data_IF_403248290505
#
_entry.id   IF_403248290505
#
_cell.length_a   1.000
_cell.length_b   1.000
_cell.length_c   1.000
_cell.angle_alpha   90.00
_cell.angle_beta   90.00
_cell.angle_gamma   90.00
#
_symmetry.space_group_name_H-M   'P 1'
#
loop_
_entity.id
_entity.type
_entity.pdbx_description
1 polymer ?
#
# COMPACT_ATOMS: atom_id res chain seq x y z
N UNK A 1 -4.80 18.06 -16.72
CA UNK A 1 -5.44 17.18 -15.84
C UNK A 1 -4.18 16.61 -15.51
N UNK A 2 -3.75 16.46 -13.79
CA UNK A 2 -2.47 15.52 -13.57
C UNK A 2 -2.82 14.00 -14.10
N UNK A 3 -2.06 13.33 -13.95
CA UNK A 3 -2.24 11.46 -13.81
C UNK A 3 -1.69 10.93 -13.12
N UNK A 4 -1.66 10.25 -12.01
CA UNK A 4 -1.48 9.95 -10.75
C UNK A 4 -1.49 8.25 -10.87
N UNK A 5 -0.89 6.98 -10.85
CA UNK A 5 -1.20 6.22 -10.75
C UNK A 5 -0.74 5.71 -8.99
N UNK A 6 -1.97 4.97 -8.69
CA UNK A 6 -1.46 4.95 -6.82
C UNK A 6 -1.23 3.34 -7.22
N UNK A 7 0.48 2.78 -6.76
CA UNK A 7 0.73 1.16 -6.36
C UNK A 7 0.10 0.44 -5.02
N UNK A 8 -1.10 0.29 -4.80
CA UNK A 8 -1.34 -0.40 -3.57
C UNK A 8 -0.17 -1.53 -3.26
N UNK A 9 -0.98 -2.83 -2.28
CA UNK A 9 -0.35 -3.69 -1.95
C UNK A 9 -0.86 -4.79 -2.00
N UNK A 10 -1.26 -5.75 -1.93
CA UNK A 10 -2.05 -6.98 -1.31
C UNK A 10 -3.57 -6.88 -1.29
N UNK A 11 -4.50 -5.61 -2.03
CA UNK A 11 -6.22 -5.58 -2.12
C UNK A 11 -6.31 -6.59 -2.88
N UNK A 12 -6.41 -6.81 -4.51
CA UNK A 12 -7.13 -7.31 -5.11
C UNK A 12 -6.67 -9.08 -4.77
N UNK A 13 -5.52 -9.00 -4.14
CA UNK A 13 -5.16 -10.18 -3.55
C UNK A 13 -6.23 -10.77 -1.80
N UNK A 14 -6.77 -9.43 -1.49
CA UNK A 14 -7.18 -9.75 0.31
C UNK A 14 -8.86 -9.58 0.28
N UNK A 15 -9.69 -9.67 -0.75
CA UNK A 15 -10.69 -9.04 -0.80
C UNK A 15 -11.58 -9.45 1.15
N UNK A 16 -11.42 -9.86 1.54
CA UNK A 16 -11.40 -9.87 3.13
C UNK A 16 -11.41 -8.20 3.76
N UNK A 17 -10.43 -7.81 2.95
CA UNK A 17 -9.39 -6.47 3.85
C UNK A 17 -10.54 -5.71 3.74
N UNK A 18 -11.75 -5.70 4.33
CA UNK A 18 -12.22 -4.04 3.53
C UNK A 18 -12.20 -2.46 3.79
N UNK A 19 -11.21 -2.60 5.72
CA UNK A 19 -10.27 -1.37 5.82
C UNK A 19 -9.23 -1.33 5.18
N UNK A 20 -8.59 -2.46 4.49
CA UNK A 20 -7.30 -2.25 3.71
C UNK A 20 -7.53 -2.10 2.48
N UNK A 21 -8.92 -2.38 1.79
CA UNK A 21 -9.57 -1.41 0.40
C UNK A 21 -9.60 -0.27 0.40
N UNK A 22 -10.28 0.27 1.83
CA UNK A 22 -10.53 1.91 2.08
C UNK A 22 -9.19 2.81 2.28
N UNK A 23 -8.41 2.21 2.21
CA UNK A 23 -6.69 2.71 2.70
C UNK A 23 -6.35 3.45 1.64
N UNK A 24 -6.27 2.80 0.73
CA UNK A 24 -6.27 3.38 -0.72
C UNK A 24 -7.18 3.60 -1.41
N UNK A 25 -8.71 3.24 -1.55
CA UNK A 25 -9.45 4.23 -2.10
C UNK A 25 -9.68 5.44 -1.72
N UNK A 26 -9.23 5.66 -0.17
CA UNK A 26 -9.31 7.34 0.60
C UNK A 26 -8.59 8.34 -0.99
N UNK A 27 -7.23 7.80 -1.07
CA UNK A 27 -6.10 8.72 -1.66
C UNK A 27 -6.73 8.50 -3.22
N UNK A 28 -7.16 7.86 -4.02
CA UNK A 28 -7.86 7.40 -5.11
C UNK A 28 -8.90 8.61 -5.54
N UNK A 29 -9.81 8.52 -4.58
CA UNK A 29 -11.06 9.13 -4.31
C UNK A 29 -10.91 10.75 -4.42
N UNK A 30 -9.70 11.22 -2.88
CA UNK A 30 -9.62 12.49 -2.73
C UNK A 30 -8.77 13.33 -4.32
N UNK A 31 -8.17 12.46 -4.46
CA UNK A 31 -6.88 12.61 -5.88
C UNK A 31 -8.26 13.08 -7.23
N UNK A 32 -9.42 11.97 -7.36
CA UNK A 32 -10.19 12.34 -8.35
C UNK A 32 -11.04 14.17 -8.34
N UNK A 33 -11.19 13.79 -6.80
CA UNK A 33 -12.23 14.92 -6.16
C UNK A 33 -11.11 16.34 -6.40
N UNK A 34 -10.01 16.14 -6.14
CA UNK A 34 -8.77 17.47 -7.08
C UNK A 34 -8.28 17.50 -7.97
N UNK A 35 -9.56 16.79 -9.11
CA UNK A 35 -9.24 16.84 -10.65
C UNK A 35 -7.99 16.10 -11.47
N UNK A 36 -7.42 14.72 -10.61
CA UNK A 36 -6.79 14.05 -11.17
C UNK A 36 -7.39 12.74 -11.80
N UNK A 37 -6.96 12.10 -13.08
CA UNK A 37 -7.07 10.86 -13.49
C UNK A 37 -6.11 9.93 -13.07
N UNK A 38 -6.52 9.06 -11.95
CA UNK A 38 -6.48 7.86 -11.52
C UNK A 38 -6.13 6.77 -12.01
N UNK A 39 -5.14 6.35 -11.88
CA UNK A 39 -5.04 4.44 -11.98
C UNK A 39 -4.55 4.10 -10.79
N UNK A 40 -5.33 2.60 -10.22
CA UNK A 40 -4.87 1.74 -9.53
C UNK A 40 -3.87 0.32 -10.38
N UNK A 41 -2.62 0.76 -9.58
CA UNK A 41 -1.69 -0.57 -10.09
C UNK A 41 -1.51 -1.32 -8.80
N UNK A 42 -1.60 -2.37 -9.14
CA UNK A 42 -1.22 -3.86 -8.12
C UNK A 42 -0.55 -4.81 -8.74
N UNK A 43 0.24 -5.54 -8.09
CA UNK A 43 1.05 -6.93 -7.85
C UNK A 43 0.31 -8.03 -7.41
N UNK A 44 -0.07 -9.15 -8.13
CA UNK A 44 -1.17 -10.12 -7.57
C UNK A 44 0.10 -10.99 -6.90
N UNK A 45 -0.31 -11.51 -6.05
CA UNK A 45 0.04 -12.29 -4.86
C UNK A 45 0.57 -13.77 -5.58
N UNK A 46 1.19 -14.33 -5.47
CA UNK A 46 1.87 -16.01 -6.64
C UNK A 46 0.45 -16.54 -5.92
N UNK A 47 -0.15 -17.25 -4.75
CA UNK A 47 -1.29 -17.39 -4.63
C UNK A 47 -2.82 -17.33 -5.23
N UNK A 48 -2.63 -16.30 -5.84
CA UNK A 48 -3.49 -15.85 -6.61
C UNK A 48 -3.59 -15.73 -8.01
N UNK A 49 -2.49 -16.38 -8.50
CA UNK A 49 -1.77 -16.42 -9.83
C UNK A 49 -2.13 -17.60 -10.75
N UNK A 50 -2.70 -18.14 -10.26
CA UNK A 50 -3.25 -19.51 -11.00
C UNK A 50 -4.04 -19.27 -11.54
N UNK A 51 -4.61 -18.08 -12.50
CA UNK A 51 -5.46 -17.79 -13.79
C UNK A 51 -6.00 -16.76 -13.44
N UNK A 52 -6.42 -15.87 -14.64
CA UNK A 52 -7.14 -15.13 -15.23
C UNK A 52 -8.52 -14.75 -13.92
N UNK A 53 -9.46 -15.85 -13.46
CA UNK A 53 -10.48 -15.92 -12.41
C UNK A 53 -10.56 -16.42 -11.36
N UNK A 54 -9.44 -15.97 -10.47
CA UNK A 54 -9.89 -16.09 -9.06
C UNK A 54 -10.89 -15.53 -8.58
N UNK A 55 -11.62 -15.68 -7.72
CA UNK A 55 -12.93 -15.06 -6.88
C UNK A 55 -12.65 -13.78 -6.33
N UNK A 56 -11.34 -13.87 -5.77
CA UNK A 56 -10.53 -12.73 -5.40
C UNK A 56 -10.73 -11.54 -6.50
N UNK A 57 -9.77 -11.72 -7.65
CA UNK A 57 -9.42 -10.35 -8.50
C UNK A 57 -10.71 -10.19 -9.36
N UNK A 58 -11.57 -11.05 -9.24
CA UNK A 58 -13.07 -10.59 -10.24
C UNK A 58 -13.96 -9.82 -9.07
N UNK A 59 -14.06 -10.37 -7.73
CA UNK A 59 -14.35 -9.70 -6.74
C UNK A 59 -14.01 -7.91 -6.39
N UNK A 60 -12.51 -8.24 -6.57
CA UNK A 60 -11.94 -6.43 -6.53
C UNK A 60 -12.00 -6.01 -7.32
N UNK A 61 -12.60 -6.38 -8.71
CA UNK A 61 -12.57 -5.59 -10.05
C UNK A 61 -14.21 -5.34 -10.07
N UNK A 62 -15.18 -5.54 -9.40
CA UNK A 62 -16.83 -5.23 -9.20
C UNK A 62 -16.54 -4.17 -8.42
N UNK A 63 -15.35 -4.14 -7.32
CA UNK A 63 -15.84 -3.07 -6.47
C UNK A 63 -15.19 -2.08 -6.70
N UNK A 64 -14.07 -1.87 -7.41
CA UNK A 64 -13.20 -0.26 -7.94
C UNK A 64 -14.28 -0.22 -9.10
N UNK A 65 -15.45 -1.21 -10.16
CA UNK A 65 -16.12 -0.73 -10.55
C UNK A 65 -17.36 0.25 -10.12
N UNK A 66 -17.64 -0.22 -8.91
CA UNK A 66 -18.44 0.41 -7.92
C UNK A 66 -18.02 2.14 -7.97
N UNK A 67 -16.85 2.36 -8.08
CA UNK A 67 -15.98 3.72 -8.10
C UNK A 67 -15.80 4.10 -9.50
N UNK A 68 -15.85 3.43 -10.73
CA UNK A 68 -16.05 3.91 -11.77
C UNK A 68 -14.06 3.83 -11.84
N UNK A 69 -13.67 2.89 -11.62
CA UNK A 69 -12.55 2.93 -11.72
C UNK A 69 -11.38 1.53 -12.32
N UNK A 70 -12.78 0.70 -12.95
CA UNK A 70 -12.96 -0.41 -13.38
C UNK A 70 -11.47 -0.52 -14.82
N UNK A 71 -11.84 0.85 -15.70
CA UNK A 71 -10.86 0.88 -16.75
C UNK A 71 -9.21 1.29 -16.48
N UNK A 72 -8.92 1.88 -15.42
CA UNK A 72 -8.08 2.39 -14.73
C UNK A 72 -7.27 1.67 -13.80
N UNK A 73 -7.85 0.35 -13.23
CA UNK A 73 -7.11 -0.71 -12.82
C UNK A 73 -5.94 -2.14 -13.37
N UNK A 74 -4.94 -1.41 -13.28
CA UNK A 74 -3.65 -2.29 -13.72
C UNK A 74 -3.02 -3.48 -12.97
N UNK A 75 -3.83 -4.64 -13.25
CA UNK A 75 -3.27 -5.55 -12.26
C UNK A 75 -2.48 -6.41 -13.30
N UNK A 76 -1.22 -6.63 -12.12
CA UNK A 76 0.21 -7.51 -12.63
C UNK A 76 0.61 -8.66 -12.25
N UNK A 77 1.22 -9.29 -12.83
CA UNK A 77 2.22 -10.18 -12.39
C UNK A 77 3.76 -10.11 -12.44
N UNK A 78 4.39 -10.20 -12.04
CA UNK A 78 6.25 -10.07 -12.53
C UNK A 78 6.33 -11.73 -11.96
N UNK A 79 7.51 -12.44 -13.07
CA UNK A 79 8.37 -13.71 -13.04
C UNK A 79 9.21 -13.93 -11.65
N UNK A 80 8.91 -14.42 -10.73
CA UNK A 80 10.10 -14.28 -9.70
C UNK A 80 11.37 -14.85 -9.83
N UNK A 81 12.49 -14.21 -9.62
CA UNK A 81 13.52 -15.32 -9.43
C UNK A 81 14.49 -15.02 -10.81
N UNK A 82 14.94 -13.64 -11.31
CA UNK A 82 16.00 -12.74 -11.02
C UNK A 82 16.74 -12.29 -10.21
N UNK A 83 17.97 -12.26 -9.42
CA UNK A 83 18.13 -10.96 -8.06
C UNK A 83 18.47 -9.66 -9.01
N UNK A 84 18.06 -9.39 -10.18
CA UNK A 84 17.71 -8.25 -10.62
C UNK A 84 16.61 -8.09 -11.24
N UNK A 85 15.22 -8.44 -11.37
CA UNK A 85 14.00 -7.63 -11.57
C UNK A 85 13.91 -7.76 -13.01
N UNK A 86 14.88 -8.47 -13.76
CA UNK A 86 14.56 -8.53 -15.51
C UNK A 86 13.76 -8.93 -15.77
N UNK A 87 12.50 -9.16 -15.60
CA UNK A 87 11.17 -9.80 -16.43
C UNK A 87 10.14 -8.93 -16.63
N UNK A 88 9.76 -8.95 -17.83
CA UNK A 88 8.22 -8.44 -18.33
C UNK A 88 7.16 -8.55 -17.72
N UNK A 89 6.65 -7.30 -17.12
CA UNK A 89 5.77 -7.56 -16.36
C UNK A 89 4.58 -7.64 -17.24
N UNK A 90 3.69 -8.89 -16.61
CA UNK A 90 2.73 -9.33 -17.35
C UNK A 90 1.17 -8.83 -16.57
N UNK A 91 0.23 -8.18 -17.29
CA UNK A 91 -0.79 -7.57 -17.13
C UNK A 91 -1.71 -8.02 -17.56
N UNK A 92 -2.74 -8.16 -16.35
CA UNK A 92 -4.14 -8.87 -16.42
C UNK A 92 -5.00 -8.58 -17.57
N UNK A 93 -4.65 -6.93 -16.97
CA UNK A 93 -6.69 -6.05 -17.48
C UNK A 93 -6.06 -5.17 -18.39
N UNK A 94 -5.07 -4.98 -18.87
CA UNK A 94 -4.24 -4.38 -20.37
C UNK A 94 -3.08 -4.77 -20.98
N UNK A 95 -2.89 -4.63 -22.21
CA UNK A 95 -1.55 -5.01 -22.21
C UNK A 95 -0.31 -4.43 -22.34
N UNK A 96 1.04 -4.98 -22.22
CA UNK A 96 1.86 -4.20 -22.36
C UNK A 96 2.22 -3.31 -22.54
N UNK A 97 2.30 -3.01 -24.08
CA UNK A 97 2.18 -1.44 -24.90
C UNK A 97 1.23 -0.40 -24.03
N UNK A 98 -0.24 -0.79 -23.86
CA UNK A 98 -0.66 0.26 -22.95
C UNK A 98 -0.46 0.84 -21.59
N UNK A 99 0.04 -0.36 -20.64
CA UNK A 99 0.60 -0.19 -19.42
C UNK A 99 2.01 1.01 -19.37
N UNK A 100 2.56 0.23 -20.53
CA UNK A 100 3.73 1.24 -20.63
C UNK A 100 3.46 3.17 -21.67
N UNK A 101 2.44 2.99 -22.28
CA UNK A 101 1.79 4.26 -22.85
C UNK A 101 1.48 5.16 -21.31
N UNK A 102 1.02 4.65 -20.57
CA UNK A 102 0.00 5.01 -19.06
C UNK A 102 0.95 5.61 -18.29
N UNK A 103 2.21 4.75 -18.31
CA UNK A 103 3.55 4.85 -17.16
C UNK A 103 4.11 6.34 -18.22
N UNK A 104 4.38 6.28 -19.16
CA UNK A 104 5.44 7.34 -19.66
C UNK A 104 4.12 8.82 -19.93
N UNK A 105 3.28 8.81 -19.37
CA UNK A 105 2.36 9.84 -19.36
C UNK A 105 2.11 10.67 -17.91
N UNK A 106 2.23 9.68 -17.25
CA UNK A 106 1.98 9.99 -15.67
C UNK A 106 2.95 10.62 -15.03
N UNK A 107 2.33 11.90 -14.40
CA UNK A 107 2.78 12.31 -13.63
C UNK A 107 3.37 11.83 -12.41
N UNK A 108 3.08 11.60 -11.89
CA UNK A 108 3.34 11.08 -10.03
C UNK A 108 3.30 9.35 -9.97
N UNK A 109 3.97 8.71 -10.09
CA UNK A 109 3.63 7.64 -9.17
C UNK A 109 3.32 7.42 -7.64
N UNK A 110 2.48 7.49 -7.16
CA UNK A 110 2.40 7.49 -5.21
C UNK A 110 2.57 6.09 -5.11
N UNK A 111 3.08 5.89 -4.27
CA UNK A 111 3.58 3.80 -4.49
C UNK A 111 3.58 4.15 -2.78
N UNK A 112 2.97 2.60 -2.18
CA UNK A 112 2.49 2.13 -0.86
C UNK A 112 2.96 0.61 -0.96
N UNK A 113 3.96 0.13 -2.42
CA UNK A 113 3.99 -1.10 -2.30
C UNK A 113 5.72 -1.13 -2.14
N UNK A 114 5.83 -1.20 -0.68
CA UNK A 114 7.63 -1.51 -0.27
C UNK A 114 8.50 -2.50 -0.97
N UNK A 115 8.12 -3.11 -1.48
CA UNK A 115 8.96 -3.79 -2.32
C UNK A 115 8.51 -3.96 -3.73
N UNK A 116 8.24 -2.94 -4.61
CA UNK A 116 7.65 -3.03 -5.90
C UNK A 116 9.15 -2.86 -6.20
N UNK A 117 9.29 -3.32 -7.88
CA UNK A 117 9.87 -3.47 -8.37
C UNK A 117 10.84 -2.03 -8.72
N UNK A 118 12.43 -1.88 -8.60
CA UNK A 118 13.18 -0.91 -9.17
C UNK A 118 12.71 -0.30 -10.41
N UNK A 119 13.04 -1.41 -11.72
CA UNK A 119 12.51 -1.43 -12.57
C UNK A 119 11.27 -0.85 -13.13
N UNK A 120 10.17 -1.06 -12.37
CA UNK A 120 8.49 -0.26 -12.32
C UNK A 120 8.70 1.27 -12.11
N UNK A 121 8.99 1.42 -10.82
CA UNK A 121 9.61 2.66 -10.84
C UNK A 121 10.06 3.16 -11.31
N UNK A 122 11.47 3.16 -12.05
CA UNK A 122 12.05 3.86 -13.22
C UNK A 122 11.30 4.49 -14.65
N UNK A 123 9.74 3.65 -14.42
CA UNK A 123 8.89 3.89 -15.96
C UNK A 123 8.62 5.47 -15.26
N UNK A 124 8.75 5.62 -14.18
CA UNK A 124 8.19 7.03 -13.96
C UNK A 124 8.65 7.86 -13.77
N UNK A 125 8.40 9.17 -13.93
CA UNK A 125 8.89 10.49 -14.10
C UNK A 125 9.39 11.24 -12.78
N UNK A 126 8.42 11.17 -12.17
CA UNK A 126 8.12 11.21 -10.33
C UNK A 126 7.79 10.75 -9.59
N UNK A 127 7.88 10.13 -8.53
CA UNK A 127 7.53 9.36 -7.56
C UNK A 127 7.79 9.82 -6.06
N UNK A 128 6.72 8.90 -5.57
CA UNK A 128 6.57 9.25 -4.19
C UNK A 128 6.21 7.96 -3.37
N UNK A 129 7.26 8.30 -2.44
CA UNK A 129 6.71 6.63 -1.40
C UNK A 129 5.64 7.19 -0.07
N UNK A 130 4.52 6.64 0.26
CA UNK A 130 4.12 6.92 1.49
C UNK A 130 3.87 5.43 1.86
N UNK A 131 4.47 5.97 3.27
CA UNK A 131 4.49 5.38 4.74
C UNK A 131 3.44 5.14 5.52
N UNK A 132 2.52 3.77 5.34
CA UNK A 132 1.17 3.94 5.93
C UNK A 132 1.62 2.78 7.33
N UNK A 133 2.73 2.29 7.66
CA UNK A 133 3.07 1.69 8.63
C UNK A 133 4.21 2.58 9.44
N UNK A 134 4.35 3.41 9.86
CA UNK A 134 5.52 4.35 10.52
C UNK A 134 5.77 2.94 11.91
N UNK A 135 6.93 3.38 12.03
CA UNK A 135 8.11 2.01 12.72
C UNK A 135 8.49 1.10 11.95
N UNK A 136 7.89 0.61 11.87
CA UNK A 136 7.94 -1.22 11.10
C UNK A 136 8.45 -0.78 9.74
N UNK A 137 8.23 0.08 8.76
CA UNK A 137 9.00 0.61 7.38
C UNK A 137 10.32 0.53 8.17
N UNK A 138 11.01 2.04 8.88
CA UNK A 138 11.86 2.33 9.40
C UNK A 138 12.85 0.83 9.43
N UNK A 139 12.22 0.44 10.90
CA UNK A 139 12.60 -0.96 11.01
C UNK A 139 13.43 -2.13 10.42
N UNK A 140 12.38 -2.27 9.09
CA UNK A 140 12.72 -3.32 8.24
C UNK A 140 13.61 -2.80 6.94
N UNK A 141 13.88 -1.24 6.60
CA UNK A 141 15.10 -1.01 6.01
C UNK A 141 16.15 -0.96 7.04
N UNK A 142 16.36 -0.46 8.06
CA UNK A 142 17.67 -0.02 8.69
C UNK A 142 17.81 -1.65 9.28
N UNK A 143 17.33 -2.51 9.57
CA UNK A 143 17.79 -4.10 9.19
C UNK A 143 18.07 -5.08 7.75
N UNK A 144 18.01 -4.21 7.13
CA UNK A 144 18.18 -4.71 5.74
C UNK A 144 17.51 -5.95 5.40
N UNK A 145 15.98 -6.13 6.17
CA UNK A 145 15.35 -6.93 6.08
C UNK A 145 14.03 -6.68 4.43
N UNK A 146 13.77 -5.26 4.23
CA UNK A 146 13.61 -5.03 3.15
C UNK A 146 14.69 -3.43 2.46
N UNK A 147 14.79 -3.91 0.90
CA UNK A 147 15.06 -2.89 0.18
C UNK A 147 14.03 -1.94 -0.37
N UNK A 148 13.85 -1.05 -0.13
CA UNK A 148 12.75 0.11 -0.56
C UNK A 148 13.90 0.88 -1.81
N UNK A 149 13.29 0.65 -3.03
CA UNK A 149 13.97 1.66 -4.24
C UNK A 149 13.30 2.97 -3.80
N UNK A 150 14.67 3.61 -4.13
CA UNK A 150 14.59 4.91 -4.13
C UNK A 150 13.49 5.92 -5.33
N UNK A 151 13.01 6.86 -4.37
CA UNK A 151 11.78 7.70 -4.86
C UNK A 151 12.24 8.74 -4.54
N UNK A 152 11.71 10.11 -5.48
CA UNK A 152 11.78 11.69 -5.43
C UNK A 152 11.29 12.22 -4.13
N UNK A 153 10.23 11.82 -3.28
CA UNK A 153 10.00 12.44 -2.11
C UNK A 153 9.67 10.96 -1.77
N UNK A 154 9.11 11.10 0.26
CA UNK A 154 9.07 10.40 0.96
C UNK A 154 8.08 10.47 1.75
N UNK A 155 7.00 10.38 1.56
CA UNK A 155 5.71 10.60 2.39
C UNK A 155 5.35 9.56 4.23
N UNK A 156 4.70 10.02 4.88
CA UNK A 156 4.39 9.24 6.06
C UNK A 156 3.32 10.11 6.94
N UNK A 157 2.44 8.67 7.16
CA UNK A 157 1.31 8.96 8.47
C UNK A 157 2.51 9.08 9.58
N UNK A 158 2.82 8.88 9.97
CA UNK A 158 3.84 8.64 11.16
C UNK A 158 4.23 10.31 12.00
N UNK A 159 3.41 10.66 12.68
CA UNK A 159 4.10 12.29 13.23
C UNK A 159 5.56 12.06 13.73
N UNK A 160 5.86 11.35 13.99
CA UNK A 160 7.12 11.44 14.68
C UNK A 160 8.54 11.24 13.71
N UNK A 161 8.54 10.45 12.62
CA UNK A 161 9.02 9.24 11.47
C UNK A 161 9.98 10.51 10.89
N UNK A 162 11.24 10.86 11.17
CA UNK A 162 12.19 11.78 10.75
C UNK A 162 12.25 13.00 11.61
N UNK A 163 11.77 12.70 12.63
CA UNK A 163 12.27 14.06 14.27
C UNK A 163 12.92 13.34 15.07
N UNK A 164 13.08 14.11 15.81
CA UNK A 164 14.15 13.98 16.93
C UNK A 164 13.41 12.98 18.48
N UNK A 165 11.66 13.16 17.98
CA UNK A 165 11.08 12.47 18.93
C UNK A 165 10.98 10.49 18.47
N UNK A 166 11.22 10.49 17.47
CA UNK A 166 11.11 9.12 16.94
C UNK A 166 12.44 8.01 17.93
N UNK A 167 12.13 7.05 18.16
CA UNK A 167 12.82 5.59 19.03
C UNK A 167 13.10 4.82 17.90
N UNK A 168 13.06 5.14 16.35
CA UNK A 168 13.23 4.35 15.45
C UNK A 168 13.75 4.79 14.66
N UNK A 169 14.64 4.64 13.57
CA UNK A 169 15.91 5.26 12.63
C UNK A 169 15.17 6.20 11.51
N UNK A 170 15.67 7.06 11.01
CA UNK A 170 14.94 7.68 9.93
C UNK A 170 15.27 7.15 8.79
N UNK A 171 15.98 6.25 8.66
CA UNK A 171 16.81 5.50 7.21
C UNK A 171 17.78 6.61 6.35
N UNK A 172 17.74 8.12 7.15
CA UNK A 172 18.61 8.89 6.42
C UNK A 172 17.52 9.79 5.68
N UNK A 173 16.74 9.52 5.06
CA UNK A 173 15.80 9.87 4.46
C UNK A 173 14.82 11.20 5.08
N UNK A 174 14.37 12.14 3.94
CA UNK A 174 13.92 13.15 4.40
C UNK A 174 12.10 12.77 4.26
N UNK A 175 11.63 12.60 5.55
CA UNK A 175 9.75 12.01 5.70
C UNK A 175 8.97 13.73 5.65
N UNK A 176 7.96 13.76 4.88
CA UNK A 176 7.19 14.77 4.93
C UNK A 176 5.72 13.98 5.57
N UNK A 177 5.30 14.21 6.56
CA UNK A 177 4.62 14.28 7.59
C UNK A 177 2.89 14.71 6.55
N UNK A 178 1.88 13.79 6.63
CA UNK A 178 0.48 14.04 6.48
C UNK A 178 -0.34 13.37 7.32
N UNK A 179 -1.26 14.08 7.41
CA UNK A 179 -2.42 13.53 7.89
C UNK A 179 -3.28 12.41 6.77
N UNK A 180 -3.47 10.84 7.30
CA UNK A 180 -4.25 10.33 5.90
C UNK A 180 -5.72 10.94 5.16
N UNK A 181 -5.48 11.24 4.24
CA UNK A 181 -7.12 11.73 3.66
C UNK A 181 -8.52 10.70 3.82
N UNK A 182 -9.53 10.86 4.03
CA UNK A 182 -11.34 10.94 4.15
C UNK A 182 -12.00 11.62 3.14
N UNK A 183 -12.15 10.70 1.81
CA UNK A 183 -13.16 11.08 1.20
C UNK A 183 -14.69 11.07 1.99
N UNK A 184 -14.55 12.27 2.52
CA UNK A 184 -16.52 12.54 2.94
C UNK A 184 -17.40 12.32 1.97
N UNK A 185 -17.35 12.52 0.73
CA UNK A 185 -18.58 12.14 0.13
C UNK A 185 -18.72 10.66 0.30
N UNK A 186 -18.09 9.40 0.36
CA UNK A 186 -18.77 8.02 0.51
C UNK A 186 -17.88 7.67 2.40
N UNK A 187 -17.47 8.27 2.66
CA UNK A 187 -17.05 8.11 4.33
C UNK A 187 -17.70 10.07 5.14
N UNK A 188 -19.12 9.91 4.92
CA UNK A 188 -19.57 10.76 5.58
C UNK A 188 -19.41 11.13 7.25
N UNK A 189 -19.62 12.08 8.07
CA UNK A 189 -19.22 12.16 8.86
C UNK A 189 -20.65 11.25 9.95
N UNK A 190 -20.77 10.93 10.48
CA UNK A 190 -22.16 10.21 11.19
C UNK A 190 -22.20 10.17 12.42
N UNK A 191 -22.81 11.09 13.16
CA UNK A 191 -22.84 11.53 14.62
C UNK A 191 -24.15 10.88 15.17
N UNK A 192 -23.90 9.92 16.12
CA UNK A 192 -25.43 9.76 16.83
C UNK A 192 -25.24 9.69 18.40
N UNK A 193 -26.00 10.61 19.21
CA UNK A 193 -25.71 11.00 20.40
C UNK A 193 -26.13 9.98 20.82
N UNK A 194 -27.09 8.82 20.80
CA UNK A 194 -27.08 7.47 21.35
C UNK A 194 -26.19 6.59 21.16
N UNK A 195 -25.52 7.23 20.67
CA UNK A 195 -24.27 5.78 21.11
C UNK A 195 -23.08 6.56 21.46
N UNK A 196 -23.80 5.97 22.96
CA UNK A 196 -22.67 5.83 24.11
C UNK A 196 -21.39 4.92 24.11
N UNK A 197 -21.57 4.38 22.78
CA UNK A 197 -20.00 2.97 23.01
C UNK A 197 -19.63 2.92 21.51
N UNK A 198 -18.33 3.21 21.79
CA UNK A 198 -17.36 2.49 20.30
C UNK A 198 -17.51 1.46 19.59
N UNK A 199 -17.60 0.51 18.51
CA UNK A 199 -17.56 -0.71 18.14
C UNK A 199 -17.06 -0.62 16.81
N UNK A 200 -15.50 -1.19 17.33
CA UNK A 200 -14.37 -1.21 16.25
C UNK A 200 -14.70 -2.74 15.76
N UNK A 201 -14.16 -2.70 14.44
CA UNK A 201 -13.95 -3.83 13.66
C UNK A 201 -12.64 -3.72 13.33
N UNK A 202 -11.91 -5.04 13.78
CA UNK A 202 -10.24 -5.13 13.65
C UNK A 202 -9.91 -6.46 13.08
N UNK A 203 -8.70 -6.46 12.41
CA UNK A 203 -7.95 -7.97 12.20
C UNK A 203 -7.57 -8.28 13.29
N UNK A 204 -7.61 -9.04 14.40
CA UNK A 204 -6.90 -9.38 15.40
C UNK A 204 -5.83 -10.36 15.51
N UNK A 205 -5.80 -11.10 14.69
CA UNK A 205 -4.72 -12.16 14.18
C UNK A 205 -4.31 -12.46 12.69
N UNK A 206 -2.88 -11.87 12.28
CA UNK A 206 -2.28 -12.09 10.92
C UNK A 206 -1.40 -13.20 10.74
N UNK A 207 -1.33 -13.87 11.70
CA UNK A 207 -0.33 -14.56 11.55
C UNK A 207 1.08 -14.25 11.03
N UNK A 208 1.17 -12.80 11.10
CA UNK A 208 2.30 -12.32 10.86
C UNK A 208 3.14 -12.15 12.49
N UNK A 209 4.66 -12.20 12.09
CA UNK A 209 5.25 -12.39 12.97
C UNK A 209 6.56 -11.22 12.35
N UNK A 210 7.06 -10.61 13.29
CA UNK A 210 8.45 -9.85 12.83
C UNK A 210 9.63 -10.56 13.44
N UNK A 211 11.02 -10.40 12.39
CA UNK A 211 11.90 -11.02 12.76
C UNK A 211 12.97 -9.85 13.00
N UNK A 212 13.27 -10.37 15.01
CA UNK A 212 14.10 -9.12 15.18
C UNK A 212 15.29 -9.69 15.64
N UNK A 213 16.48 -9.36 16.01
CA UNK A 213 18.18 -9.81 15.75
C UNK A 213 18.04 -9.44 17.80
N UNK A 214 18.10 -9.90 18.83
CA UNK A 214 18.51 -9.91 20.19
C UNK A 214 19.90 -10.06 20.29
N UNK A 215 20.65 -9.70 20.86
CA UNK A 215 22.32 -10.09 21.38
C UNK A 215 22.62 -11.22 20.35
N UNK A 216 22.62 -10.72 18.85
CA UNK A 216 22.90 -11.64 17.72
C UNK A 216 22.62 -12.37 17.35
N UNK A 217 21.07 -12.76 18.23
CA UNK A 217 20.28 -14.06 17.76
C UNK A 217 18.96 -13.66 17.39
N UNK A 218 18.37 -14.53 16.08
CA UNK A 218 16.94 -14.09 15.38
C UNK A 218 16.27 -14.67 16.43
N UNK A 219 15.26 -13.52 16.67
CA UNK A 219 13.51 -13.41 17.47
C UNK A 219 12.46 -13.16 16.39
N UNK A 220 11.38 -14.27 17.06
CA UNK A 220 10.31 -14.06 16.11
C UNK A 220 9.31 -13.25 17.40
N UNK A 221 8.95 -11.96 17.27
CA UNK A 221 8.23 -11.29 18.01
C UNK A 221 6.72 -11.12 17.40
N UNK A 222 5.29 -11.31 18.22
CA UNK A 222 4.27 -11.20 17.93
C UNK A 222 4.01 -10.03 17.94
N UNK A 223 3.87 -9.24 16.59
CA UNK A 223 3.05 -7.82 15.93
C UNK A 223 1.83 -7.96 15.85
N UNK A 224 0.93 -9.12 15.86
CA UNK A 224 -0.71 -8.92 15.99
C UNK A 224 -1.27 -7.95 17.01
N UNK A 225 -2.29 -6.81 16.53
CA UNK A 225 -3.44 -6.34 17.47
C UNK A 225 -3.62 -7.22 18.50
N UNK A 226 -4.07 -8.29 18.71
CA UNK A 226 -4.28 -9.39 20.00
C UNK A 226 -3.25 -9.35 21.01
N UNK A 227 -1.97 -9.86 20.59
CA UNK A 227 -0.38 -9.46 21.24
C UNK A 227 -0.83 -8.01 22.01
N UNK A 228 -0.62 -7.36 21.75
CA UNK A 228 -0.44 -5.56 22.26
C UNK A 228 -2.17 -5.44 23.04
N UNK A 229 -2.74 -5.87 22.27
CA UNK A 229 -4.62 -5.60 23.37
C UNK A 229 -4.49 -5.96 24.66
N UNK A 230 -3.61 -7.37 24.25
CA UNK A 230 -3.89 -8.40 25.63
C UNK A 230 -2.88 -7.53 27.16
N UNK A 231 -2.35 -6.76 26.61
CA UNK A 231 -1.80 -6.35 27.81
C UNK A 231 -2.46 -4.79 28.61
N UNK A 232 -3.69 -5.26 28.40
CA UNK A 232 -4.20 -3.85 28.71
C UNK A 232 -6.07 -4.75 29.05
N UNK A 233 -5.90 -5.74 29.11
CA UNK A 233 -6.66 -6.58 29.29
C UNK A 233 -6.48 -6.89 30.97
N UNK A 234 -7.09 -6.33 31.86
CA UNK A 234 -7.20 -6.40 33.20
C UNK A 234 -8.81 -5.82 34.03
#
# INVERSE_FOLDING_TARGET
>A
MATVVISSYNVASFPEGGGHFWVYLQYALGLRQAGCEVYWLERLQKRVNRGPKTTAVATFLERVKRFGLERNALLYSSPEEKADGEGPFEFLTVSSSEAERIFRRTDLLLNFHYAISPALVARFRRTALVDIDPGLLQFWMATGQLQVPQHDLYFTTGETVGTTRATFPDCGLRWIHFPPPVCLEQWPYAYDPSCERFTTVAGWWSGMWVKEIEDGTEVFVDNTKRASFLQFVE
#
